data_IF_694554255959
#
_entry.id   IF_694554255959
#
_cell.length_a   1.000
_cell.length_b   1.000
_cell.length_c   1.000
_cell.angle_alpha   90.00
_cell.angle_beta   90.00
_cell.angle_gamma   90.00
#
_symmetry.space_group_name_H-M   'P 1'
#
loop_
_entity.id
_entity.type
_entity.pdbx_description
1 polymer ?
#
# COMPACT_ATOMS: atom_id res chain seq x y z
N UNK A 1 -15.22 -25.79 0.31
CA UNK A 1 -13.90 -25.40 -0.32
C UNK A 1 -13.96 -23.51 -0.77
N UNK A 2 -12.52 -23.15 -0.42
CA UNK A 2 -12.59 -21.93 -0.72
C UNK A 2 -13.25 -21.27 -1.80
N UNK A 3 -13.68 -20.69 -2.02
CA UNK A 3 -13.89 -20.23 -3.63
C UNK A 3 -13.28 -19.24 -3.96
N UNK A 4 -12.24 -18.68 -4.52
CA UNK A 4 -11.13 -17.84 -4.97
C UNK A 4 -11.44 -17.11 -6.49
N UNK A 5 -12.15 -16.00 -6.38
CA UNK A 5 -12.64 -15.20 -7.03
C UNK A 5 -10.94 -14.10 -7.65
N UNK A 6 -10.03 -15.04 -7.90
CA UNK A 6 -8.66 -14.10 -8.81
C UNK A 6 -9.13 -12.92 -9.87
N UNK A 7 -8.59 -11.77 -9.24
CA UNK A 7 -8.23 -10.47 -10.27
C UNK A 7 -7.22 -10.30 -11.41
N UNK A 8 -7.16 -10.28 -11.96
CA UNK A 8 -6.23 -9.72 -13.39
C UNK A 8 -5.47 -8.55 -12.65
N UNK A 9 -4.54 -8.58 -12.90
CA UNK A 9 -3.54 -7.65 -12.70
C UNK A 9 -2.66 -7.48 -13.76
N UNK A 10 -2.48 -6.48 -14.59
CA UNK A 10 -2.12 -6.06 -15.44
C UNK A 10 -0.29 -6.45 -14.89
N UNK A 11 0.76 -6.43 -15.86
CA UNK A 11 2.12 -6.35 -16.02
C UNK A 11 2.63 -5.33 -15.33
N UNK A 12 3.15 -5.03 -14.83
CA UNK A 12 3.97 -3.97 -14.18
C UNK A 12 3.47 -3.04 -13.39
N UNK A 13 1.95 -2.87 -13.47
CA UNK A 13 0.88 -2.00 -12.97
C UNK A 13 0.69 -1.86 -11.61
N UNK A 14 1.88 -1.70 -10.61
CA UNK A 14 1.81 -2.05 -9.42
C UNK A 14 0.92 -0.92 -8.72
N UNK A 15 0.82 0.46 -8.96
CA UNK A 15 -0.15 1.35 -8.91
C UNK A 15 -1.80 0.97 -8.89
N UNK A 16 -2.21 -0.14 -9.18
CA UNK A 16 -3.23 -0.94 -9.39
C UNK A 16 -3.46 -2.16 -8.48
N UNK A 17 -2.11 -1.88 -7.64
CA UNK A 17 -2.39 -3.29 -6.13
C UNK A 17 -2.70 -2.33 -4.81
N UNK A 18 -3.48 -2.62 -4.30
CA UNK A 18 -4.00 -1.88 -3.17
C UNK A 18 -2.73 -1.85 -2.21
N UNK A 19 -2.04 -3.42 -1.97
CA UNK A 19 -0.91 -3.35 -0.92
C UNK A 19 0.12 -3.02 -1.11
N UNK A 20 0.01 -2.08 -2.25
CA UNK A 20 1.85 -1.26 -2.67
C UNK A 20 1.45 -0.03 -1.42
N UNK A 21 0.06 0.52 -1.68
CA UNK A 21 0.36 1.67 -0.97
C UNK A 21 0.26 1.15 1.05
N UNK A 22 -0.21 -0.27 1.69
CA UNK A 22 0.31 0.08 3.04
C UNK A 22 1.45 -0.27 3.09
N UNK A 23 2.19 -1.17 2.36
CA UNK A 23 4.10 -1.48 1.91
C UNK A 23 4.29 -0.04 1.91
N UNK A 24 4.42 0.75 1.21
CA UNK A 24 4.84 2.36 0.84
C UNK A 24 4.79 2.78 2.22
N UNK A 25 3.17 2.84 2.88
CA UNK A 25 3.51 3.45 4.20
C UNK A 25 4.05 2.58 5.83
N UNK A 26 3.95 1.50 5.65
CA UNK A 26 5.02 0.75 6.85
C UNK A 26 6.54 1.58 6.56
N UNK A 27 7.10 1.05 5.15
CA UNK A 27 8.30 1.40 5.07
C UNK A 27 8.72 2.65 5.52
N UNK A 28 7.71 3.56 5.21
CA UNK A 28 7.81 4.84 5.59
C UNK A 28 7.88 5.34 7.03
N UNK A 29 6.56 4.87 7.76
CA UNK A 29 6.84 4.98 9.16
C UNK A 29 8.40 4.36 9.86
N UNK A 30 8.25 2.97 9.55
CA UNK A 30 10.14 2.03 9.85
C UNK A 30 11.14 2.79 9.57
N UNK A 31 10.68 3.45 8.58
CA UNK A 31 12.34 4.78 8.19
C UNK A 31 11.92 6.19 9.05
N UNK A 32 11.54 6.23 9.34
CA UNK A 32 11.55 7.76 10.31
C UNK A 32 11.72 6.97 11.45
N UNK A 33 11.00 6.43 12.16
CA UNK A 33 11.59 5.23 13.94
C UNK A 33 13.24 5.40 13.67
N UNK A 34 13.62 4.76 12.67
CA UNK A 34 15.02 4.46 12.67
C UNK A 34 15.87 5.72 12.46
N UNK A 35 15.72 6.62 12.05
CA UNK A 35 16.35 7.68 11.61
C UNK A 35 16.25 8.96 13.28
N UNK A 36 14.86 8.17 13.91
CA UNK A 36 14.96 9.07 15.19
C UNK A 36 15.86 8.12 16.48
N UNK A 37 16.72 7.24 16.06
CA UNK A 37 17.41 6.26 16.79
C UNK A 37 16.44 5.09 17.32
N UNK A 38 15.18 4.86 17.24
CA UNK A 38 14.30 4.11 18.52
C UNK A 38 14.99 2.98 17.87
N UNK A 39 15.63 2.77 19.18
CA UNK A 39 16.07 0.82 19.82
C UNK A 39 15.26 -0.24 19.41
N UNK A 40 15.71 -1.26 18.93
CA UNK A 40 14.66 -2.30 19.10
C UNK A 40 14.74 -3.39 17.71
N UNK A 41 14.12 -4.19 17.47
CA UNK A 41 14.35 -5.41 16.54
C UNK A 41 13.67 -4.86 15.00
N UNK A 42 14.09 -4.76 14.30
CA UNK A 42 13.29 -4.41 12.87
C UNK A 42 12.17 -4.82 12.53
N UNK A 43 11.60 -6.28 12.88
CA UNK A 43 10.63 -7.38 12.68
C UNK A 43 9.43 -6.38 13.77
N UNK A 44 10.05 -6.43 14.62
CA UNK A 44 8.92 -5.76 15.82
C UNK A 44 8.23 -4.59 15.62
N UNK A 45 9.20 -3.45 14.81
CA UNK A 45 8.51 -2.37 14.30
C UNK A 45 7.88 -2.61 12.94
N UNK A 46 8.11 -3.16 11.92
CA UNK A 46 7.20 -3.49 10.83
C UNK A 46 5.92 -4.19 11.32
N UNK A 47 6.17 -5.28 12.48
CA UNK A 47 4.76 -5.52 13.22
C UNK A 47 3.61 -4.55 13.67
N UNK A 48 4.43 -4.05 13.85
CA UNK A 48 3.60 -2.56 14.87
C UNK A 48 3.32 -1.70 14.00
N UNK A 49 3.75 -1.72 12.87
CA UNK A 49 3.22 -0.85 11.75
C UNK A 49 1.77 -1.58 10.92
N UNK A 50 2.19 -2.83 10.61
CA UNK A 50 1.05 -3.72 10.24
C UNK A 50 -0.46 -3.27 11.13
N UNK A 51 -0.32 -3.65 12.13
CA UNK A 51 -1.10 -3.79 13.62
C UNK A 51 -1.80 -2.01 13.93
N UNK A 52 -0.93 -1.07 13.25
CA UNK A 52 -1.88 0.22 12.98
C UNK A 52 -2.52 0.58 12.21
N UNK A 53 -2.84 -0.21 11.17
CA UNK A 53 -2.98 -0.13 9.84
C UNK A 53 -4.87 -0.20 10.30
N UNK A 54 -5.58 0.80 9.46
CA UNK A 54 -6.84 1.17 10.55
C UNK A 54 -7.84 0.58 9.38
N UNK A 55 -9.28 0.75 9.35
CA UNK A 55 -9.83 -0.04 8.13
C UNK A 55 -9.86 1.40 7.21
N UNK A 56 -10.31 2.77 7.70
CA UNK A 56 -9.77 3.73 6.96
C UNK A 56 -8.87 3.74 6.30
N UNK A 57 -7.79 3.63 6.33
CA UNK A 57 -6.13 3.33 5.77
C UNK A 57 -7.13 2.54 4.95
N UNK A 58 -7.19 1.04 5.10
CA UNK A 58 -7.83 -0.06 3.99
C UNK A 58 -8.15 1.01 2.81
N UNK A 59 -9.83 1.31 3.27
CA UNK A 59 -10.32 2.30 2.17
C UNK A 59 -9.86 3.27 1.32
N UNK A 60 -8.69 4.01 1.96
CA UNK A 60 -8.04 4.83 1.27
C UNK A 60 -7.03 4.52 0.28
N UNK A 61 -6.75 2.87 0.60
CA UNK A 61 -5.69 2.26 -0.49
C UNK A 61 -6.65 1.98 -1.68
N UNK A 62 -7.66 1.28 -1.52
CA UNK A 62 -8.69 0.89 -2.04
C UNK A 62 -9.35 2.08 -3.40
N UNK A 63 -9.90 3.02 -2.41
CA UNK A 63 -10.31 4.60 -3.17
C UNK A 63 -8.88 4.82 -4.12
N UNK A 64 -7.60 4.63 -3.61
CA UNK A 64 -6.65 5.04 -4.59
C UNK A 64 -6.76 4.37 -5.39
N UNK A 65 -6.34 3.08 -4.93
CA UNK A 65 -6.35 2.24 -6.70
C UNK A 65 -7.31 2.29 -7.85
N UNK A 66 -8.81 2.70 -6.79
CA UNK A 66 -9.86 2.84 -8.51
C UNK A 66 -9.52 3.71 -9.00
N UNK A 67 -9.35 4.65 -8.16
CA UNK A 67 -8.86 6.15 -9.12
C UNK A 67 -7.78 5.85 -9.80
N UNK A 68 -6.57 5.09 -9.88
CA UNK A 68 -5.76 4.92 -10.75
C UNK A 68 -6.35 4.32 -11.93
N UNK A 69 -7.30 3.31 -11.83
CA UNK A 69 -7.51 2.30 -12.97
C UNK A 69 -8.68 3.18 -13.95
N UNK A 70 -9.27 4.16 -13.12
CA UNK A 70 -10.02 5.45 -13.84
C UNK A 70 -9.06 5.98 -14.92
N UNK A 71 -8.09 6.44 -13.88
CA UNK A 71 -6.74 7.53 -14.54
C UNK A 71 -6.18 6.40 -16.17
N UNK A 72 -5.99 5.45 -15.78
CA UNK A 72 -5.39 4.38 -17.01
C UNK A 72 -6.71 4.07 -17.97
N UNK A 73 -7.93 3.83 -17.39
CA UNK A 73 -8.50 4.09 -18.80
C UNK A 73 -8.74 5.52 -19.87
N UNK A 74 -8.60 6.61 -19.08
CA UNK A 74 -9.04 7.76 -19.82
C UNK A 74 -7.45 8.46 -20.50
N UNK A 75 -6.52 7.23 -19.96
CA UNK A 75 -5.37 7.93 -20.81
C UNK A 75 -4.47 8.70 -20.20
N UNK A 76 -4.62 8.85 -18.96
CA UNK A 76 -4.07 10.23 -18.32
C UNK A 76 -2.74 9.84 -17.99
N UNK A 77 -1.84 10.81 -17.70
CA UNK A 77 -0.56 10.26 -17.23
C UNK A 77 -0.78 10.53 -15.75
N UNK A 78 0.08 9.49 -15.44
CA UNK A 78 0.51 9.07 -13.77
C UNK A 78 1.25 10.27 -13.28
N UNK A 79 0.35 11.15 -12.23
CA UNK A 79 1.59 11.74 -11.35
C UNK A 79 2.07 10.88 -10.60
N UNK A 80 3.31 11.17 -10.14
CA UNK A 80 3.43 10.90 -8.85
C UNK A 80 3.78 12.01 -7.91
N UNK A 81 2.87 12.32 -6.60
CA UNK A 81 2.83 13.13 -5.91
C UNK A 81 3.99 12.20 -4.76
#
# INVERSE_FOLDING_TARGET
>A
MFNFDFKFLSPYSYMLNPIKNAFFMIKNCVRLRLKNNENGVLTDKIMSEINNITSNDCNGYFRYTTKNITNCAAELPYYHK
#
